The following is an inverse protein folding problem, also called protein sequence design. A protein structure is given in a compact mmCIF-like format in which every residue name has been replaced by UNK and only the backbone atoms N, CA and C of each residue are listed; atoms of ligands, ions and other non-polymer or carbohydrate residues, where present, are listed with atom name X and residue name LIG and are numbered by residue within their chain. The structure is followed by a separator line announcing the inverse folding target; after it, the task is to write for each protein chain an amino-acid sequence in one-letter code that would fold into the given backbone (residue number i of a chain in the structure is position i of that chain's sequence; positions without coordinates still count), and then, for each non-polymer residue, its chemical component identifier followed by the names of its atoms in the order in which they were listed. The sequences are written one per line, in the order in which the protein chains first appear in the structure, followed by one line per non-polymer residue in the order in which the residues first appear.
data_IF_990617424743
#
_entry.id   IF_990617424743
#
_cell.length_a   1.000
_cell.length_b   1.000
_cell.length_c   1.000
_cell.angle_alpha   90.00
_cell.angle_beta   90.00
_cell.angle_gamma   90.00
#
_symmetry.space_group_name_H-M   'P 1'
#
loop_
_entity.id
_entity.type
_entity.pdbx_description
1 polymer ?
#
# COMPACT_ATOMS: atom_id res chain seq x y z
N UNK A 1 -9.22 18.46 -0.79
CA UNK A 1 -10.51 18.47 -1.20
C UNK A 1 -11.78 19.28 -0.93
N UNK A 2 -11.64 18.65 0.83
CA UNK A 2 -12.42 19.66 1.60
C UNK A 2 -12.54 20.93 1.30
N UNK A 3 -11.35 21.49 1.45
CA UNK A 3 -10.80 22.92 1.28
C UNK A 3 -12.05 23.18 0.08
N UNK A 4 -12.25 22.86 -1.13
CA UNK A 4 -12.74 23.26 -2.41
C UNK A 4 -14.36 22.92 -2.26
N UNK A 5 -14.68 22.53 -0.96
CA UNK A 5 -16.24 22.21 -1.21
C UNK A 5 -16.72 20.53 -0.98
N UNK A 6 -15.37 19.58 -1.55
CA UNK A 6 -15.61 18.19 -1.40
C UNK A 6 -16.34 17.75 -0.18
N UNK A 7 -17.25 16.64 -0.23
CA UNK A 7 -17.98 16.01 1.19
C UNK A 7 -16.79 14.70 0.57
N UNK A 8 -16.66 14.64 2.37
CA UNK A 8 -15.83 13.17 2.56
C UNK A 8 -16.74 12.01 2.07
N UNK A 9 -18.19 11.99 2.10
CA UNK A 9 -19.18 11.10 1.68
C UNK A 9 -19.43 10.50 0.76
N UNK A 10 -18.88 12.01 -0.52
CA UNK A 10 -18.80 11.51 -1.67
C UNK A 10 -17.52 11.48 -2.53
N UNK A 11 -16.35 11.27 -1.27
CA UNK A 11 -14.96 11.13 -2.21
C UNK A 11 -14.62 9.81 -2.76
N UNK A 12 -14.46 9.29 -3.22
CA UNK A 12 -13.84 7.94 -4.08
C UNK A 12 -12.74 8.07 -4.27
N UNK A 13 -12.02 7.08 -3.37
CA UNK A 13 -10.55 6.71 -3.28
C UNK A 13 -10.19 5.20 -4.11
N UNK A 14 -9.24 5.37 -5.21
CA UNK A 14 -8.80 4.15 -5.38
C UNK A 14 -7.66 3.93 -5.25
N UNK A 15 -6.91 2.66 -4.61
CA UNK A 15 -6.09 2.25 -4.66
C UNK A 15 -5.36 1.55 -6.08
N UNK A 16 -4.29 2.36 -6.36
CA UNK A 16 -3.93 1.94 -7.39
C UNK A 16 -2.48 0.53 -7.58
N UNK A 17 -1.32 0.25 -8.28
CA UNK A 17 -0.84 -0.91 -8.03
C UNK A 17 0.20 -0.39 -6.92
N UNK A 18 0.36 -1.51 -6.21
CA UNK A 18 1.22 -1.47 -4.72
C UNK A 18 1.56 -3.04 -4.52
N UNK A 19 2.97 -3.19 -4.04
CA UNK A 19 3.07 -4.02 -3.45
C UNK A 19 1.77 -4.90 -2.87
N UNK A 20 1.96 -6.33 -3.09
CA UNK A 20 0.65 -7.00 -1.96
C UNK A 20 1.42 -7.75 -1.03
N UNK A 21 0.44 -8.18 -0.15
CA UNK A 21 0.33 -8.81 1.40
C UNK A 21 1.79 -9.74 0.77
N UNK A 22 1.20 -11.00 -0.13
CA UNK A 22 2.10 -12.21 -0.09
C UNK A 22 3.42 -11.35 -1.01
N UNK A 23 3.71 -10.32 -1.45
CA UNK A 23 4.92 -10.31 -2.06
C UNK A 23 5.92 -9.08 -0.46
N UNK A 24 5.30 -8.56 0.29
CA UNK A 24 5.76 -7.72 1.15
C UNK A 24 5.87 -8.42 2.51
N UNK A 25 7.21 -8.95 2.84
CA UNK A 25 8.20 -9.44 3.77
C UNK A 25 8.59 -7.91 4.52
N UNK A 26 8.27 -8.38 5.84
CA UNK A 26 9.39 -7.03 6.88
C UNK A 26 9.82 -7.20 8.12
N UNK A 27 11.05 -6.48 8.33
CA UNK A 27 11.10 -7.15 10.12
C UNK A 27 10.68 -6.78 10.98
N UNK A 28 10.80 -6.95 12.35
CA UNK A 28 10.43 -6.82 13.40
C UNK A 28 10.49 -5.25 13.50
N UNK A 29 11.16 -4.28 13.56
CA UNK A 29 11.74 -3.04 13.55
C UNK A 29 10.55 -2.13 12.51
N UNK A 30 10.06 -2.64 11.54
CA UNK A 30 9.04 -2.12 10.69
C UNK A 30 7.51 -2.66 11.02
N UNK A 31 7.23 -3.70 11.71
CA UNK A 31 6.61 -4.60 12.12
C UNK A 31 5.72 -3.66 13.54
N UNK A 32 6.82 -3.51 14.60
CA UNK A 32 6.74 -2.79 15.85
C UNK A 32 5.81 -1.05 15.15
N UNK A 33 6.54 -0.74 14.18
CA UNK A 33 6.10 0.63 13.91
C UNK A 33 4.28 0.74 13.54
N UNK A 34 4.16 -0.45 12.42
CA UNK A 34 2.84 -0.73 12.23
C UNK A 34 2.11 -1.19 13.47
N UNK A 35 2.01 -1.74 14.35
CA UNK A 35 1.75 -2.51 15.14
C UNK A 35 1.28 -1.16 16.40
N UNK A 36 2.02 -0.06 16.41
CA UNK A 36 1.89 0.89 17.46
C UNK A 36 0.94 2.09 16.25
N UNK A 37 0.34 1.46 15.18
CA UNK A 37 -0.40 2.64 14.41
C UNK A 37 -1.95 2.43 15.17
N UNK A 38 -3.22 2.97 14.58
CA UNK A 38 -4.61 3.03 15.27
C UNK A 38 -4.78 1.76 13.91
N UNK A 39 -4.28 1.90 12.76
CA UNK A 39 -5.05 0.89 11.77
C UNK A 39 -5.16 -0.68 12.24
N UNK A 40 -3.81 -0.73 12.08
CA UNK A 40 -3.63 -2.47 13.42
C UNK A 40 -4.42 -2.41 14.29
N UNK A 41 -4.57 -1.92 15.88
CA UNK A 41 -5.39 -1.65 16.90
C UNK A 41 -6.71 -2.04 16.08
N UNK A 42 -7.29 -1.74 15.07
CA UNK A 42 -8.63 -2.03 14.41
C UNK A 42 -9.12 -2.95 13.22
N UNK A 43 -7.78 -3.38 12.72
CA UNK A 43 -7.44 -4.65 11.88
C UNK A 43 -5.98 -5.72 12.15
N UNK A 44 -6.24 -6.36 13.05
CA UNK A 44 -4.57 -7.05 13.27
C UNK A 44 -4.77 -7.62 12.03
N UNK A 45 -4.88 -8.61 10.82
CA UNK A 45 -4.86 -9.02 9.82
C UNK A 45 -4.34 -8.07 8.65
N UNK A 46 -3.35 -7.19 9.04
CA UNK A 46 -2.55 -6.47 7.89
C UNK A 46 -1.06 -6.42 8.28
N UNK A 47 -0.88 -7.23 9.77
CA UNK A 47 0.45 -8.17 9.71
C UNK A 47 0.05 -9.38 10.04
N UNK A 48 1.06 -10.43 9.35
CA UNK A 48 0.66 -11.92 9.45
C UNK A 48 2.15 -12.30 9.88
N UNK A 49 2.73 -13.00 11.07
CA UNK A 49 3.44 -13.38 11.39
C UNK A 49 4.26 -14.63 10.65
N UNK A 50 5.18 -14.50 10.40
CA UNK A 50 5.61 -15.78 9.17
C UNK A 50 6.88 -16.71 9.91
N UNK A 51 7.75 -16.04 10.89
CA UNK A 51 8.80 -16.97 11.33
C UNK A 51 9.65 -16.20 12.09
N UNK A 52 9.98 -15.90 13.30
CA UNK A 52 11.39 -15.19 14.38
C UNK A 52 10.43 -14.14 14.33
N UNK A 53 11.42 -12.91 13.84
CA UNK A 53 11.50 -11.15 13.28
C UNK A 53 10.71 -10.98 11.95
N UNK A 54 9.68 -12.07 11.25
CA UNK A 54 9.44 -11.56 10.00
C UNK A 54 8.29 -11.94 9.79
N UNK A 55 7.32 -10.63 9.06
CA UNK A 55 6.28 -10.09 8.99
C UNK A 55 5.53 -10.31 7.57
N UNK A 56 4.77 -10.83 6.86
CA UNK A 56 3.61 -10.42 5.52
C UNK A 56 3.03 -9.10 6.13
N UNK A 57 3.29 -7.82 5.22
CA UNK A 57 2.34 -6.58 5.34
C UNK A 57 1.80 -6.53 4.25
N UNK A 58 0.60 -6.55 4.97
CA UNK A 58 -0.63 -5.87 4.12
C UNK A 58 -1.29 -4.55 3.52
N UNK A 59 0.19 -3.81 3.05
CA UNK A 59 -0.25 -2.21 2.57
C UNK A 59 -1.49 -2.08 2.50
N UNK A 60 -2.02 -2.38 0.98
CA UNK A 60 -3.76 -2.15 0.59
C UNK A 60 -4.38 -2.03 1.98
N UNK A 61 -4.27 -3.15 2.76
CA UNK A 61 -5.41 -3.07 3.55
C UNK A 61 -5.26 -1.87 4.53
N UNK A 62 -4.35 -1.62 5.14
CA UNK A 62 -3.67 -0.58 5.69
C UNK A 62 -4.63 0.64 5.38
N UNK A 63 -4.05 0.82 4.10
CA UNK A 63 -4.64 2.76 3.20
C UNK A 63 -6.21 2.28 3.37
N UNK A 64 -6.72 1.07 3.26
CA UNK A 64 -8.00 0.62 3.18
C UNK A 64 -8.82 1.15 4.80
N UNK A 65 -8.13 0.37 5.53
CA UNK A 65 -8.36 0.87 7.22
C UNK A 65 -8.36 2.86 7.58
N UNK A 66 -7.07 3.07 6.93
CA UNK A 66 -6.53 4.60 7.22
C UNK A 66 -7.86 5.50 6.47
N UNK A 67 -8.31 4.73 5.45
CA UNK A 67 -9.24 5.83 4.77
C UNK A 67 -10.47 5.82 5.58
N UNK A 68 -10.98 4.76 6.11
CA UNK A 68 -12.07 4.39 6.76
C UNK A 68 -12.18 5.18 7.78
N UNK A 69 -11.36 5.57 8.26
CA UNK A 69 -10.72 6.02 10.39
C UNK A 69 -11.09 7.85 9.51
N UNK A 70 -11.08 8.12 7.96
CA UNK A 70 -11.56 9.73 8.18
C UNK A 70 -12.43 9.84 7.16
N UNK A 71 -13.46 8.51 7.34
CA UNK A 71 -15.02 8.42 7.11
C UNK A 71 -14.81 8.58 5.19
N UNK A 72 -14.15 8.26 4.75
CA UNK A 72 -13.80 7.80 3.12
C UNK A 72 -14.15 6.32 2.97
N UNK A 73 -15.08 6.10 2.60
CA UNK A 73 -15.81 4.90 2.09
C UNK A 73 -16.11 4.08 1.15
N UNK A 74 -16.16 4.84 0.28
CA UNK A 74 -15.86 4.18 -1.30
C UNK A 74 -14.54 3.92 -1.19
N UNK A 75 -13.75 2.79 -1.30
CA UNK A 75 -12.93 2.32 -1.66
C UNK A 75 -12.95 1.19 -2.50
N UNK A 76 -12.07 1.11 -3.64
CA UNK A 76 -11.60 0.75 -5.21
C UNK A 76 -9.92 0.56 -4.72
N UNK A 77 -9.70 -0.88 -5.07
CA UNK A 77 -8.36 -1.02 -5.03
C UNK A 77 -8.17 -2.15 -6.24
N UNK A 78 -7.46 -1.74 -7.12
CA UNK A 78 -7.15 -2.37 -8.28
C UNK A 78 -6.27 -3.98 -8.25
N UNK A 79 -5.89 -4.47 -7.58
CA UNK A 79 -5.23 -4.88 -6.91
C UNK A 79 -4.11 -5.86 -7.97
N UNK A 80 -3.23 -5.00 -8.53
CA UNK A 80 -1.91 -5.19 -9.16
C UNK A 80 -0.94 -5.04 -8.38
N UNK A 81 -0.03 -6.35 -8.28
CA UNK A 81 1.03 -6.47 -7.23
C UNK A 81 1.98 -6.33 -8.72
N UNK A 82 2.71 -4.79 -7.53
CA UNK A 82 3.81 -4.29 -8.26
C UNK A 82 5.02 -4.84 -8.80
N UNK A 83 5.52 -5.97 -7.51
CA UNK A 83 7.05 -6.86 -7.52
C UNK A 83 6.47 -7.62 -8.66
N UNK A 84 5.21 -8.30 -8.75
CA UNK A 84 4.74 -9.93 -9.39
C UNK A 84 5.06 -9.09 -10.53
N UNK A 85 4.36 -7.91 -11.11
CA UNK A 85 4.11 -7.30 -12.29
C UNK A 85 5.17 -6.40 -12.70
N UNK A 86 6.49 -6.49 -12.25
CA UNK A 86 7.66 -6.11 -12.49
C UNK A 86 8.19 -5.30 -14.26
N UNK A 87 7.22 -5.90 -14.91
CA UNK A 87 7.83 -5.62 -16.61
C UNK A 87 6.65 -4.62 -16.98
N UNK A 88 5.09 -4.51 -16.08
CA UNK A 88 4.51 -3.30 -16.55
C UNK A 88 4.69 -2.10 -15.66
N UNK A 89 5.19 -2.20 -14.19
CA UNK A 89 5.53 -1.23 -12.69
C UNK A 89 6.99 -1.57 -12.24
N UNK A 90 7.45 -0.21 -11.99
CA UNK A 90 8.28 -0.38 -11.17
C UNK A 90 7.91 -0.67 -9.66
N UNK A 91 9.58 -1.27 -9.26
CA UNK A 91 8.99 -2.06 -7.74
C UNK A 91 10.14 -1.64 -7.07
N UNK A 92 10.77 -1.18 -5.83
CA UNK A 92 11.77 -1.20 -5.20
C UNK A 92 12.50 -2.29 -4.23
N UNK A 93 11.70 -2.93 -4.01
CA UNK A 93 11.64 -4.23 -2.99
C UNK A 93 11.95 -5.43 -4.29
N UNK A 94 11.49 -5.74 -5.68
CA UNK A 94 12.04 -6.04 -6.44
C UNK A 94 13.39 -6.21 -7.09
N UNK A 95 13.89 -4.48 -7.31
CA UNK A 95 14.97 -4.20 -7.82
C UNK A 95 16.01 -4.46 -6.45
N UNK A 96 15.31 -4.97 -5.17
CA UNK A 96 16.23 -4.89 -4.29
C UNK A 96 16.33 -6.20 -3.81
N UNK A 97 15.70 -7.27 -4.12
CA UNK A 97 16.02 -8.78 -4.39
C UNK A 97 16.24 -9.40 -5.41
N UNK A 98 16.38 -8.76 -6.73
CA UNK A 98 16.72 -9.38 -7.89
C UNK A 98 18.18 -8.51 -8.27
N UNK A 99 18.83 -7.43 -8.28
CA UNK A 99 19.55 -6.83 -8.21
C UNK A 99 19.12 -6.46 -9.63
N UNK A 100 18.15 -6.02 -10.24
CA UNK A 100 17.68 -5.51 -11.35
C UNK A 100 16.66 -4.19 -11.76
N UNK A 101 17.24 -3.16 -12.13
CA UNK A 101 18.49 -2.85 -12.94
C UNK A 101 20.05 -3.13 -11.96
N UNK A 102 19.60 -2.89 -10.61
CA UNK A 102 20.84 -2.25 -9.73
C UNK A 102 20.19 -2.76 -8.59
N UNK A 103 20.83 -2.99 -7.35
CA UNK A 103 20.61 -3.27 -6.12
C UNK A 103 19.92 -2.09 -5.48
N UNK A 104 18.61 -2.12 -5.33
CA UNK A 104 17.97 -0.92 -4.34
C UNK A 104 17.73 0.53 -5.66
N UNK A 105 18.12 0.52 -6.69
CA UNK A 105 17.93 1.28 -7.79
C UNK A 105 16.42 1.07 -8.73
N UNK A 106 15.63 1.98 -8.69
CA UNK A 106 14.29 1.41 -9.92
C UNK A 106 14.10 2.83 -10.38
N UNK A 107 13.37 3.17 -11.34
CA UNK A 107 12.24 3.66 -12.30
C UNK A 107 11.48 4.14 -11.11
N UNK A 108 10.33 4.95 -11.21
CA UNK A 108 8.88 5.31 -10.98
C UNK A 108 7.89 5.71 -12.04
N UNK A 109 6.73 4.90 -11.26
CA UNK A 109 5.70 5.50 -12.44
C UNK A 109 5.27 6.76 -11.46
N UNK A 110 4.05 7.48 -12.13
CA UNK A 110 2.94 8.20 -11.40
C UNK A 110 1.84 8.16 -11.52
N UNK A 111 0.93 8.63 -10.65
CA UNK A 111 -0.57 8.20 -10.70
C UNK A 111 -1.20 9.67 -10.79
N UNK A 112 -2.28 9.85 -12.13
CA UNK A 112 -2.91 11.06 -11.77
C UNK A 112 -4.61 11.03 -12.49
N UNK A 113 -5.09 11.62 -11.69
CA UNK A 113 -6.97 11.50 -11.86
C UNK A 113 -7.08 13.32 -12.30
N UNK A 114 -8.14 13.07 -12.93
CA UNK A 114 -8.47 15.09 -13.42
C UNK A 114 -10.20 14.38 -13.96
N UNK A 115 -10.28 15.56 -14.30
CA UNK A 115 -12.10 15.98 -14.93
C UNK A 115 -11.60 16.63 -15.93
N UNK A 116 -12.30 16.01 -17.02
CA UNK A 116 -12.31 16.29 -18.19
C UNK A 116 -13.44 17.28 -18.44
N UNK A 117 -13.57 18.79 -19.00
CA UNK A 117 -14.97 19.56 -19.05
C UNK A 117 -15.07 19.91 -20.85
#
# INVERSE_FOLDING_TARGET
MENIGANRENIIAIIGPTIQKQSYEIKEDVAQIVKDSSCFKKNNSILSHIKSDRYLFDLPLLLKESLKSFSIRKVNDVNINTYENNNLFFSHRYSSHKNFPKVGVTGRHISVIGILK
#
